data_IF_693718728596
#
_entry.id   IF_693718728596
#
_cell.length_a   1.000
_cell.length_b   1.000
_cell.length_c   1.000
_cell.angle_alpha   90.00
_cell.angle_beta   90.00
_cell.angle_gamma   90.00
#
_symmetry.space_group_name_H-M   'P 1'
#
loop_
_entity.id
_entity.type
_entity.pdbx_description
1 polymer ?
#
# COMPACT_ATOMS: atom_id res chain seq x y z
N UNK A 1 -15.49 -19.17 5.31
CA UNK A 1 -15.49 -19.73 4.11
C UNK A 1 -15.88 -19.17 2.83
N UNK A 2 -17.25 -18.48 2.91
CA UNK A 2 -17.76 -17.23 1.99
C UNK A 2 -15.96 -16.93 1.05
N UNK A 3 -15.24 -15.95 2.17
CA UNK A 3 -14.18 -15.53 2.21
C UNK A 3 -12.65 -16.29 1.41
N UNK A 4 -12.60 -17.50 2.30
CA UNK A 4 -11.78 -18.53 1.11
C UNK A 4 -12.28 -19.31 0.04
N UNK A 5 -13.18 -19.07 -0.59
CA UNK A 5 -14.04 -19.78 -2.40
C UNK A 5 -13.72 -18.46 -2.90
N UNK A 6 -14.04 -16.83 -2.56
CA UNK A 6 -13.49 -15.46 -3.47
C UNK A 6 -12.29 -15.57 -3.78
N UNK A 7 -11.09 -15.75 -2.73
CA UNK A 7 -9.51 -15.98 -3.10
C UNK A 7 -9.47 -17.45 -4.00
N UNK A 8 -10.38 -18.12 -3.78
CA UNK A 8 -10.01 -19.57 -4.76
C UNK A 8 -10.25 -19.26 -6.08
N UNK A 9 -11.42 -18.38 -6.47
CA UNK A 9 -11.94 -18.29 -7.27
C UNK A 9 -11.07 -16.97 -8.12
N UNK A 10 -10.40 -16.11 -7.52
CA UNK A 10 -9.31 -15.68 -7.73
C UNK A 10 -8.10 -15.97 -8.15
N UNK A 11 -7.46 -16.88 -7.68
CA UNK A 11 -6.72 -17.76 -8.33
C UNK A 11 -6.73 -18.80 -9.53
N UNK A 12 -7.67 -18.84 -9.70
CA UNK A 12 -8.32 -19.99 -10.36
C UNK A 12 -8.46 -18.65 -12.00
N UNK A 13 -8.82 -17.41 -11.76
CA UNK A 13 -8.58 -16.66 -12.63
C UNK A 13 -7.45 -16.13 -12.98
N UNK A 14 -5.97 -16.65 -12.07
CA UNK A 14 -4.98 -16.74 -12.54
C UNK A 14 -4.27 -14.73 -11.75
N UNK A 15 -5.66 -14.19 -11.21
CA UNK A 15 -5.08 -13.32 -10.53
C UNK A 15 -3.46 -12.59 -9.98
N UNK A 16 -3.50 -13.74 -9.62
CA UNK A 16 -1.86 -13.97 -8.77
C UNK A 16 -0.70 -14.20 -9.57
N UNK A 17 -1.54 -14.49 -10.98
CA UNK A 17 0.12 -14.37 -11.77
C UNK A 17 1.04 -13.37 -12.42
N UNK A 18 2.14 -13.27 -12.32
CA UNK A 18 2.90 -12.20 -12.96
C UNK A 18 2.95 -11.27 -13.52
N UNK A 19 3.28 -9.80 -12.87
CA UNK A 19 2.83 -8.43 -13.88
C UNK A 19 2.62 -8.15 -15.14
N UNK A 20 1.13 -7.88 -15.87
CA UNK A 20 0.94 -7.19 -16.90
C UNK A 20 1.28 -5.86 -17.11
N UNK A 21 2.03 -5.46 -16.42
CA UNK A 21 1.74 -3.61 -16.04
C UNK A 21 0.50 -2.97 -16.03
N UNK A 22 -0.09 -2.96 -16.84
CA UNK A 22 -1.76 -2.32 -16.77
C UNK A 22 -2.75 -2.83 -16.42
N UNK A 23 -2.79 -4.57 -16.26
CA UNK A 23 -3.95 -5.22 -15.17
C UNK A 23 -3.36 -5.78 -14.50
N UNK A 24 -4.07 -6.55 -13.26
CA UNK A 24 -3.94 -7.29 -12.26
C UNK A 24 -3.87 -7.22 -10.97
N UNK A 25 -3.21 -8.08 -10.31
CA UNK A 25 -2.86 -7.96 -9.19
C UNK A 25 -1.41 -7.18 -9.09
N UNK A 26 -0.86 -7.13 -9.66
CA UNK A 26 0.88 -6.73 -9.63
C UNK A 26 1.08 -5.52 -10.97
N UNK A 27 -0.10 -4.98 -10.90
CA UNK A 27 -0.17 -3.77 -11.94
C UNK A 27 1.26 -2.80 -11.91
N UNK A 28 0.99 -1.95 -12.27
CA UNK A 28 2.03 -0.28 -11.97
C UNK A 28 1.94 0.19 -11.20
N UNK A 29 0.52 0.23 -10.66
CA UNK A 29 0.14 1.03 -9.50
C UNK A 29 0.58 0.45 -8.08
N UNK A 30 0.53 -1.04 -8.54
CA UNK A 30 0.70 -2.05 -7.03
C UNK A 30 2.62 -1.45 -7.18
N UNK A 31 3.17 -1.79 -8.28
CA UNK A 31 4.77 -1.53 -8.52
C UNK A 31 5.26 -0.37 -7.78
N UNK A 32 4.85 0.55 -8.47
CA UNK A 32 5.76 1.74 -8.21
C UNK A 32 5.09 2.89 -7.29
N UNK A 33 3.38 2.51 -6.87
CA UNK A 33 3.07 3.41 -6.10
C UNK A 33 2.93 2.40 -4.92
N UNK A 34 2.04 1.48 -4.86
CA UNK A 34 1.63 1.33 -3.73
C UNK A 34 2.61 0.05 -2.40
N UNK A 35 3.89 -0.15 -3.41
CA UNK A 35 5.01 -0.76 -2.63
C UNK A 35 5.87 -0.37 -2.79
N UNK A 36 6.43 1.18 -3.00
CA UNK A 36 7.05 1.59 -3.13
C UNK A 36 7.13 3.21 -1.83
N UNK A 37 5.32 3.65 -2.08
CA UNK A 37 4.91 4.15 -0.85
C UNK A 37 5.40 3.57 0.72
N UNK A 38 4.48 1.75 0.96
CA UNK A 38 5.05 1.44 1.84
C UNK A 38 6.23 1.20 2.50
N UNK A 39 7.35 1.01 1.14
CA UNK A 39 8.79 0.86 1.52
C UNK A 39 9.05 2.47 1.92
N UNK A 40 8.91 3.35 1.09
CA UNK A 40 9.20 4.92 1.45
C UNK A 40 8.52 5.03 3.22
N UNK A 41 7.59 4.80 3.50
CA UNK A 41 7.05 4.37 5.31
C UNK A 41 8.06 3.50 5.93
N UNK A 42 8.41 2.78 5.95
CA UNK A 42 9.10 1.58 6.24
C UNK A 42 10.63 1.96 6.12
N UNK A 43 11.48 2.52 5.75
CA UNK A 43 12.77 2.37 5.26
C UNK A 43 14.16 3.04 6.54
N UNK A 44 13.05 4.22 6.81
CA UNK A 44 13.93 4.77 8.30
C UNK A 44 13.76 3.23 9.33
N UNK A 45 12.85 2.77 9.62
CA UNK A 45 13.22 1.76 10.39
C UNK A 45 13.51 0.40 10.36
N UNK A 46 13.50 -0.48 9.44
CA UNK A 46 14.40 -0.93 8.78
C UNK A 46 15.57 -0.50 8.67
N UNK A 47 16.16 0.29 8.20
CA UNK A 47 17.45 0.90 8.13
C UNK A 47 18.22 0.68 9.30
N UNK A 48 17.26 1.21 10.71
CA UNK A 48 17.78 1.13 12.10
C UNK A 48 17.47 -0.12 12.57
N UNK A 49 16.66 -0.46 12.66
CA UNK A 49 16.71 -2.28 12.87
C UNK A 49 17.55 -3.17 12.25
N UNK A 50 17.84 -2.98 11.06
CA UNK A 50 19.08 -3.98 10.31
C UNK A 50 21.04 -3.55 11.00
N UNK A 51 20.98 -1.95 11.21
CA UNK A 51 22.16 -1.59 11.61
C UNK A 51 22.32 -2.26 13.46
N UNK A 52 21.45 -2.19 14.14
CA UNK A 52 21.66 -3.18 14.91
C UNK A 52 21.64 -4.54 15.01
N UNK A 53 21.08 -5.34 14.42
CA UNK A 53 21.43 -6.34 14.18
C UNK A 53 23.10 -6.72 13.43
N UNK A 54 23.47 -6.24 12.64
CA UNK A 54 24.68 -5.81 11.99
C UNK A 54 25.68 -5.81 13.07
N UNK A 55 25.45 -4.56 14.37
CA UNK A 55 26.31 -4.69 15.04
C UNK A 55 26.74 -5.54 16.00
N UNK A 56 25.34 -6.56 16.48
CA UNK A 56 25.50 -7.63 17.03
C UNK A 56 25.71 -8.84 16.50
N UNK A 57 25.80 -8.80 15.50
CA UNK A 57 26.12 -9.91 14.48
C UNK A 57 25.00 -10.91 14.17
N UNK A 58 24.12 -10.56 14.51
CA UNK A 58 22.38 -11.02 14.50
C UNK A 58 22.24 -11.01 13.29
N UNK A 59 21.06 -11.92 12.38
CA UNK A 59 20.36 -12.05 11.12
C UNK A 59 19.12 -11.76 11.92
N UNK A 60 17.62 -11.54 11.05
CA UNK A 60 16.66 -11.01 11.03
C UNK A 60 15.61 -12.39 10.97
N UNK A 61 14.49 -12.29 11.81
CA UNK A 61 13.83 -13.54 11.68
C UNK A 61 12.38 -12.45 11.51
N UNK A 62 11.37 -12.92 10.45
CA UNK A 62 10.09 -12.26 9.40
C UNK A 62 9.50 -13.02 9.77
N UNK A 63 8.14 -12.82 10.81
CA UNK A 63 6.41 -13.26 10.18
C UNK A 63 5.36 -12.44 9.48
N UNK A 64 5.35 -13.30 8.31
CA UNK A 64 3.85 -12.39 7.67
C UNK A 64 2.80 -13.65 7.83
N UNK A 65 1.86 -12.56 8.12
CA UNK A 65 0.73 -12.82 8.83
C UNK A 65 -0.71 -12.86 7.36
N UNK A 66 -0.94 -13.79 7.08
CA UNK A 66 -1.64 -13.82 5.91
C UNK A 66 -0.84 -13.27 4.77
N UNK A 67 0.39 -13.98 4.67
CA UNK A 67 1.12 -14.11 3.52
C UNK A 67 0.91 -14.30 2.08
N UNK A 68 -0.45 -14.61 1.41
CA UNK A 68 -1.11 -15.24 0.59
C UNK A 68 -0.01 -16.42 -0.21
N UNK A 69 0.48 -15.59 -1.58
CA UNK A 69 1.44 -16.02 -2.50
C UNK A 69 2.96 -15.75 -1.80
N UNK A 70 2.97 -15.21 -0.82
CA UNK A 70 4.11 -15.15 -0.30
C UNK A 70 4.73 -13.78 -0.79
N UNK A 71 4.16 -12.89 -1.41
CA UNK A 71 4.60 -11.48 -2.06
C UNK A 71 4.97 -10.72 -1.10
N UNK A 72 5.15 -10.72 0.56
CA UNK A 72 5.32 -9.90 1.34
C UNK A 72 7.07 -10.03 1.74
N UNK A 73 7.61 -11.60 1.45
CA UNK A 73 9.29 -11.59 0.71
C UNK A 73 9.78 -10.80 -0.01
N UNK A 74 9.13 -10.36 -0.75
CA UNK A 74 9.40 -9.99 -2.31
C UNK A 74 9.97 -8.72 -1.51
N UNK A 75 8.78 -7.76 -1.78
CA UNK A 75 8.40 -6.73 -1.12
C UNK A 75 9.30 -5.99 0.18
N UNK A 76 9.63 -7.09 1.13
CA UNK A 76 10.46 -6.18 2.11
C UNK A 76 11.94 -6.38 1.90
N UNK A 77 12.22 -7.24 0.84
CA UNK A 77 14.12 -7.40 0.67
C UNK A 77 14.28 -6.58 -0.91
N UNK A 78 13.06 -6.05 -1.39
CA UNK A 78 13.61 -5.47 -2.28
C UNK A 78 13.45 -3.51 -2.29
N UNK A 79 13.76 -3.45 -0.64
CA UNK A 79 13.32 -2.01 -0.25
C UNK A 79 15.23 -1.41 -0.28
N UNK A 80 14.79 -0.80 -1.30
CA UNK A 80 16.25 -0.30 -1.09
C UNK A 80 16.91 1.11 -0.54
N UNK A 81 18.08 0.96 0.52
CA UNK A 81 18.75 1.70 1.42
C UNK A 81 18.67 3.08 0.91
N UNK A 82 18.22 3.96 1.90
CA UNK A 82 18.98 5.70 1.37
C UNK A 82 20.32 6.01 1.19
N UNK A 83 21.27 5.18 2.06
CA UNK A 83 22.85 5.68 1.59
C UNK A 83 23.13 4.72 0.75
N UNK A 84 22.47 3.97 -0.60
CA UNK A 84 23.01 3.42 -1.34
C UNK A 84 23.66 4.04 -2.68
N UNK A 85 24.58 3.76 -2.87
CA UNK A 85 24.91 4.54 -3.99
C UNK A 85 25.71 3.40 -4.91
N UNK A 86 25.89 3.23 -6.43
CA UNK A 86 26.28 2.55 -7.16
C UNK A 86 27.31 1.46 -7.26
N UNK A 87 28.33 2.29 -6.46
CA UNK A 87 29.18 1.68 -5.70
C UNK A 87 29.38 0.60 -4.90
N UNK A 88 28.55 0.40 -4.21
CA UNK A 88 27.80 -0.62 -3.46
C UNK A 88 27.15 -1.91 -3.91
N UNK A 89 27.79 -2.93 -3.68
CA UNK A 89 27.02 -3.85 -4.34
C UNK A 89 25.69 -4.82 -3.36
N UNK A 90 25.54 -4.10 -2.14
CA UNK A 90 24.47 -4.48 -1.36
C UNK A 90 23.84 -2.93 -1.47
N UNK A 91 22.97 -3.14 -2.43
CA UNK A 91 21.53 -1.94 -2.10
C UNK A 91 20.89 -2.11 -1.55
N UNK A 92 19.98 -3.00 -1.49
CA UNK A 92 18.74 -3.62 -0.24
C UNK A 92 19.27 -3.56 1.11
N UNK A 93 18.43 -3.32 2.08
CA UNK A 93 18.53 -2.74 3.28
C UNK A 93 18.67 -4.28 3.85
N UNK A 94 17.63 -5.41 3.36
CA UNK A 94 17.52 -6.67 3.96
C UNK A 94 18.49 -7.56 2.73
N UNK A 95 19.83 -7.53 3.01
CA UNK A 95 20.58 -8.24 2.24
C UNK A 95 20.24 -9.63 2.45
N UNK A 96 20.41 -10.78 1.22
CA UNK A 96 19.83 -12.23 1.73
C UNK A 96 20.81 -12.70 2.88
N UNK A 97 22.08 -12.10 2.75
CA UNK A 97 22.61 -12.89 4.36
C UNK A 97 22.37 -12.13 5.36
N UNK A 98 21.50 -11.32 5.40
CA UNK A 98 20.66 -11.01 6.78
C UNK A 98 19.18 -11.78 7.30
N UNK A 99 18.72 -12.38 6.36
CA UNK A 99 17.88 -13.19 6.67
C UNK A 99 17.97 -14.48 7.38
N UNK A 100 17.57 -14.51 8.30
CA UNK A 100 17.87 -16.03 9.26
C UNK A 100 16.51 -16.74 8.49
N UNK A 101 15.37 -15.94 8.72
CA UNK A 101 14.06 -17.02 8.50
C UNK A 101 12.91 -15.92 8.25
N UNK A 102 12.15 -16.21 7.06
CA UNK A 102 10.73 -15.81 6.84
C UNK A 102 9.88 -16.69 6.53
N UNK A 103 8.90 -16.75 7.58
CA UNK A 103 7.72 -17.54 7.89
C UNK A 103 6.34 -16.91 7.51
N UNK A 104 5.71 -17.58 6.23
CA UNK A 104 4.54 -16.86 6.08
C UNK A 104 3.13 -17.98 6.58
N UNK A 105 1.79 -16.70 7.05
CA UNK A 105 0.77 -17.75 7.23
C UNK A 105 -0.17 -17.31 6.56
N UNK A 106 -0.80 -18.41 6.59
CA UNK A 106 -2.20 -18.12 5.95
C UNK A 106 -2.85 -19.28 5.64
N UNK A 107 -4.12 -18.70 5.77
CA UNK A 107 -5.81 -20.07 6.05
C UNK A 107 -5.53 -20.46 4.58
N UNK A 108 -5.35 -19.66 3.43
CA UNK A 108 -5.49 -20.36 2.32
C UNK A 108 -4.30 -21.53 1.81
N UNK A 109 -5.03 -22.78 1.65
CA UNK A 109 -3.45 -23.66 1.15
C UNK A 109 -3.31 -23.53 -0.09
N UNK A 110 -4.19 -22.90 -0.88
CA UNK A 110 -4.20 -22.57 -2.48
C UNK A 110 -2.74 -21.42 -2.63
N UNK A 111 -3.05 -20.42 -1.68
CA UNK A 111 -2.01 -19.68 -1.70
C UNK A 111 -0.71 -19.91 -1.55
N UNK A 112 -0.44 -21.02 -0.61
CA UNK A 112 0.77 -21.20 0.24
C UNK A 112 1.48 -22.30 -0.75
N UNK A 113 0.30 -23.06 -1.71
CA UNK A 113 0.96 -24.06 -2.93
C UNK A 113 1.93 -23.18 -3.77
N UNK A 114 1.12 -21.66 -3.81
CA UNK A 114 1.67 -20.88 -4.51
C UNK A 114 3.39 -20.45 -4.26
N UNK A 115 2.88 -20.13 -3.21
CA UNK A 115 3.80 -19.57 -2.04
C UNK A 115 4.93 -20.31 -2.29
N UNK A 116 4.79 -21.78 -2.14
CA UNK A 116 6.41 -22.80 -2.00
C UNK A 116 6.14 -22.67 -3.22
N UNK A 117 6.02 -23.09 -4.58
CA UNK A 117 6.38 -23.27 -5.95
C UNK A 117 7.08 -22.06 -6.11
N UNK A 118 7.01 -20.27 -5.63
CA UNK A 118 7.16 -19.46 -6.34
C UNK A 118 8.96 -19.10 -5.29
N UNK A 119 8.84 -19.81 -3.91
CA UNK A 119 10.13 -19.68 -3.31
C UNK A 119 10.77 -20.80 -2.68
N UNK A 120 10.47 -22.05 -3.45
CA UNK A 120 11.29 -23.78 -3.00
C UNK A 120 12.65 -23.37 -3.08
N UNK A 121 13.40 -22.42 -3.97
CA UNK A 121 14.59 -22.52 -3.56
C UNK A 121 15.33 -21.85 -2.47
N UNK A 122 14.52 -20.96 -1.80
CA UNK A 122 15.18 -20.51 -0.78
C UNK A 122 15.11 -21.25 0.70
N UNK A 123 16.33 -21.79 1.17
CA UNK A 123 15.86 -22.74 2.57
C UNK A 123 15.89 -22.33 3.64
N UNK A 124 15.31 -20.67 3.61
CA UNK A 124 15.27 -20.31 4.94
C UNK A 124 14.01 -19.02 5.06
N UNK A 125 13.14 -20.39 4.08
CA UNK A 125 11.69 -19.53 3.94
C UNK A 125 10.79 -20.62 4.13
N UNK A 126 9.98 -20.17 4.52
CA UNK A 126 8.76 -21.34 5.10
C UNK A 126 7.15 -20.76 5.38
N UNK A 127 6.42 -22.01 4.70
CA UNK A 127 4.69 -21.28 4.47
C UNK A 127 3.87 -22.04 5.72
N UNK A 128 3.33 -21.72 6.37
CA UNK A 128 1.99 -22.60 7.36
C UNK A 128 0.66 -22.35 7.37
N UNK A 129 0.03 -23.23 6.85
CA UNK A 129 -1.16 -23.24 6.95
C UNK A 129 -2.04 -23.34 7.99
N UNK A 130 -2.49 -21.96 8.82
CA UNK A 130 -2.68 -21.82 10.13
C UNK A 130 -3.48 -20.33 9.91
N UNK A 131 -4.93 -20.32 11.14
CA UNK A 131 -5.05 -19.09 11.44
C UNK A 131 -3.83 -18.49 11.96
N UNK A 132 -4.01 -16.78 11.73
CA UNK A 132 -2.39 -16.27 12.42
C UNK A 132 -3.18 -15.81 13.93
N UNK A 133 -4.25 -15.69 14.05
CA UNK A 133 -4.91 -15.59 15.97
C UNK A 133 -4.87 -16.93 16.03
N UNK A 134 -4.79 -18.02 15.86
CA UNK A 134 -4.28 -19.54 16.47
C UNK A 134 -2.78 -19.73 16.56
N UNK A 135 -1.74 -18.90 16.08
CA UNK A 135 -0.40 -19.08 15.48
C UNK A 135 -0.33 -19.14 17.40
N UNK A 136 0.92 -19.83 17.88
CA UNK A 136 1.53 -20.03 19.36
C UNK A 136 2.89 -19.04 18.72
N UNK A 137 2.53 -18.05 19.21
CA UNK A 137 3.95 -17.15 19.20
C UNK A 137 4.71 -17.63 20.10
N UNK A 138 4.52 -17.93 21.17
CA UNK A 138 5.21 -18.33 22.51
C UNK A 138 6.28 -19.89 22.01
N UNK A 139 6.00 -20.55 21.39
CA UNK A 139 6.31 -22.11 20.83
C UNK A 139 7.71 -21.40 19.80
N UNK A 140 7.93 -20.34 19.23
CA UNK A 140 9.13 -19.60 18.38
C UNK A 140 9.81 -19.18 18.83
N UNK A 141 11.21 -18.84 18.62
CA UNK A 141 12.18 -18.21 18.99
C UNK A 141 11.65 -16.48 18.13
N UNK A 142 11.33 -15.42 19.19
CA UNK A 142 11.19 -14.03 18.76
C UNK A 142 11.63 -13.75 17.59
N UNK A 143 10.22 -12.99 16.34
CA UNK A 143 10.81 -12.43 15.28
C UNK A 143 11.02 -10.94 15.20
N UNK A 144 12.02 -10.10 14.40
CA UNK A 144 12.55 -9.07 14.41
C UNK A 144 11.23 -8.18 14.13
N UNK A 145 10.79 -8.77 12.97
CA UNK A 145 9.49 -7.77 11.93
C UNK A 145 8.51 -8.79 12.21
N UNK A 146 7.27 -8.23 12.01
CA UNK A 146 5.95 -8.46 11.53
C UNK A 146 5.01 -8.09 10.81
N UNK A 147 4.25 -8.47 9.73
CA UNK A 147 3.69 -7.78 8.24
C UNK A 147 2.80 -8.22 8.32
N UNK A 148 1.36 -7.60 8.27
CA UNK A 148 -0.14 -7.75 7.63
C UNK A 148 -0.31 -6.44 7.31
N UNK A 149 0.45 -6.80 5.95
CA UNK A 149 0.28 -5.95 4.68
C UNK A 149 -1.03 -6.28 4.04
N UNK A 150 -1.65 -4.87 3.09
CA UNK A 150 -3.02 -5.35 2.18
C UNK A 150 -4.08 -5.88 2.42
N UNK A 151 -4.61 -5.01 3.81
CA UNK A 151 -5.61 -5.21 4.53
C UNK A 151 -5.97 -6.65 5.31
N UNK A 152 -4.91 -7.71 5.50
CA UNK A 152 -4.84 -8.99 6.37
C UNK A 152 -5.68 -9.05 7.76
N UNK A 153 -5.35 -7.52 8.51
CA UNK A 153 -5.97 -7.19 9.59
C UNK A 153 -7.27 -6.80 9.67
N UNK A 154 -7.82 -6.32 8.50
CA UNK A 154 -8.92 -6.39 7.92
C UNK A 154 -9.99 -6.92 8.18
N UNK A 155 -9.72 -8.53 8.20
CA UNK A 155 -10.33 -9.70 8.51
C UNK A 155 -10.47 -10.30 10.11
N UNK A 156 -9.64 -9.30 11.12
CA UNK A 156 -9.86 -9.22 12.18
C UNK A 156 -11.11 -8.42 12.57
N UNK A 157 -11.81 -8.84 14.29
CA UNK A 157 -12.64 -8.01 14.93
C UNK A 157 -10.68 -6.81 15.82
N UNK A 158 -11.83 -5.80 16.28
CA UNK A 158 -10.72 -5.05 17.01
C UNK A 158 -10.36 -5.91 18.35
N UNK A 159 -10.81 -6.51 19.32
CA UNK A 159 -10.68 -7.51 20.13
C UNK A 159 -9.33 -8.37 19.71
N UNK A 160 -9.57 -9.15 18.63
CA UNK A 160 -9.08 -9.70 17.69
C UNK A 160 -7.74 -9.21 17.72
N UNK A 161 -7.65 -8.29 16.85
CA UNK A 161 -6.30 -7.44 16.67
C UNK A 161 -5.45 -6.81 18.42
N UNK A 162 -6.67 -6.99 19.05
CA UNK A 162 -5.65 -6.40 20.49
C UNK A 162 -4.88 -7.19 20.83
N UNK A 163 -5.84 -8.23 20.88
CA UNK A 163 -4.98 -9.57 21.49
C UNK A 163 -3.62 -10.32 20.85
N UNK A 164 -3.70 -10.39 19.16
CA UNK A 164 -2.75 -10.65 18.41
C UNK A 164 -1.49 -9.59 18.86
N UNK A 165 -1.67 -8.22 18.97
CA UNK A 165 -0.91 -6.99 18.76
C UNK A 165 -0.38 -7.14 20.16
N UNK A 166 -0.77 -7.87 21.16
CA UNK A 166 -0.57 -7.79 22.75
C UNK A 166 0.44 -9.17 22.75
N UNK A 167 0.31 -10.20 22.30
CA UNK A 167 0.53 -11.22 22.30
C UNK A 167 2.22 -10.82 21.32
N UNK A 168 2.27 -10.29 20.45
CA UNK A 168 3.26 -10.27 19.87
C UNK A 168 4.20 -9.07 20.91
N UNK A 169 3.83 -8.25 21.01
CA UNK A 169 4.35 -6.97 21.95
C UNK A 169 5.27 -7.60 23.34
N UNK A 170 4.50 -8.88 23.32
CA UNK A 170 4.59 -9.37 24.89
C UNK A 170 5.92 -10.87 24.83
N UNK A 171 5.81 -11.40 23.30
CA UNK A 171 6.90 -12.29 22.83
C UNK A 171 7.83 -11.71 21.83
N UNK A 172 8.20 -10.33 21.45
CA UNK A 172 8.94 -9.75 20.70
C UNK A 172 10.04 -9.09 21.51
N UNK A 173 10.99 -9.53 21.42
CA UNK A 173 12.35 -8.46 21.44
C UNK A 173 11.63 -7.40 21.35
N UNK A 174 13.03 -5.92 22.63
CA UNK A 174 12.75 -5.03 22.29
C UNK A 174 13.25 -4.35 20.60
N UNK A 175 12.81 -3.50 20.14
CA UNK A 175 13.01 -3.16 18.88
C UNK A 175 12.20 -3.63 17.41
N UNK A 176 11.98 -4.57 17.75
CA UNK A 176 11.37 -5.40 17.08
C UNK A 176 9.78 -4.60 16.47
N UNK A 177 9.64 -4.25 15.09
CA UNK A 177 8.78 -3.74 14.02
C UNK A 177 7.43 -4.51 14.23
N UNK A 178 6.15 -3.91 14.16
CA UNK A 178 4.95 -4.66 13.43
C UNK A 178 4.49 -3.25 12.54
N UNK A 179 4.15 -3.81 11.36
CA UNK A 179 3.58 -3.33 10.26
C UNK A 179 2.21 -3.73 9.85
N UNK A 180 0.93 -2.60 9.58
CA UNK A 180 -0.01 -3.24 9.82
C UNK A 180 -0.26 -2.38 8.83
N UNK A 181 -1.37 -2.97 7.56
CA UNK A 181 -1.98 -1.87 6.27
C UNK A 181 -3.51 -2.41 6.30
N UNK A 182 -4.93 -1.44 7.02
CA UNK A 182 -6.05 -1.79 7.44
C UNK A 182 -6.65 -1.61 5.64
N UNK A 183 -7.40 -1.58 5.69
CA UNK A 183 -8.56 -0.61 4.35
C UNK A 183 -8.80 0.42 5.24
N UNK A 184 -8.77 1.66 4.34
CA UNK A 184 -9.12 2.67 5.10
C UNK A 184 -10.31 3.45 5.02
N UNK A 185 -10.86 3.66 6.34
CA UNK A 185 -12.44 4.09 6.59
C UNK A 185 -13.19 5.10 5.12
N UNK A 186 -12.40 6.18 5.49
CA UNK A 186 -12.67 7.06 4.06
C UNK A 186 -12.40 6.94 2.73
N UNK A 187 -11.28 6.52 2.49
CA UNK A 187 -11.58 5.91 1.48
C UNK A 187 -12.78 6.64 0.32
N UNK A 188 -12.35 7.31 -0.57
CA UNK A 188 -13.17 7.27 -1.45
C UNK A 188 -13.72 7.32 -2.75
N UNK A 189 -12.66 5.37 -2.98
CA UNK A 189 -13.65 4.34 -3.61
C UNK A 189 -14.92 3.77 -2.66
N UNK A 190 -15.16 4.13 -1.55
CA UNK A 190 -16.92 3.53 -0.56
C UNK A 190 -17.32 4.99 -0.14
N UNK A 191 -16.84 6.00 -0.56
CA UNK A 191 -17.64 7.17 0.20
C UNK A 191 -19.01 7.04 0.29
N UNK A 192 -19.84 6.00 -0.50
CA UNK A 192 -21.25 5.91 0.20
C UNK A 192 -21.23 5.09 1.67
N UNK A 193 -20.40 4.84 1.85
CA UNK A 193 -20.44 4.12 3.09
C UNK A 193 -20.07 4.81 4.09
N UNK A 194 -19.69 5.97 4.21
CA UNK A 194 -18.67 6.77 5.16
C UNK A 194 -20.07 6.86 5.94
N UNK A 195 -19.59 7.23 7.43
CA UNK A 195 -20.56 7.52 8.43
C UNK A 195 -20.45 7.99 9.48
N UNK A 196 -20.64 8.79 10.69
CA UNK A 196 -20.14 9.46 11.69
C UNK A 196 -20.09 8.82 12.63
N UNK A 197 -20.92 7.21 12.62
CA UNK A 197 -20.40 6.16 13.96
C UNK A 197 -19.32 6.07 13.29
N UNK A 198 -18.69 6.15 14.91
CA UNK A 198 -17.37 5.78 15.30
C UNK A 198 -17.14 4.34 16.37
N UNK A 199 -18.36 3.12 15.92
CA UNK A 199 -18.50 2.17 16.94
C UNK A 199 -17.09 1.05 16.23
N UNK A 200 -16.68 0.81 17.50
CA UNK A 200 -15.58 -0.28 17.26
C UNK A 200 -16.09 -1.33 16.13
N UNK A 201 -15.42 -1.72 15.34
CA UNK A 201 -15.85 -3.13 14.30
C UNK A 201 -16.28 -2.97 13.22
N UNK A 202 -16.24 -1.95 12.41
CA UNK A 202 -16.67 -1.31 11.09
C UNK A 202 -16.60 -2.39 10.37
N UNK A 203 -17.58 -2.77 9.85
CA UNK A 203 -17.51 -3.79 8.87
C UNK A 203 -17.98 -3.22 7.47
N UNK A 204 -17.38 -3.66 6.36
CA UNK A 204 -17.66 -3.08 4.96
C UNK A 204 -18.30 -4.94 4.26
N UNK A 205 -19.40 -4.72 3.67
CA UNK A 205 -19.01 -6.19 2.18
C UNK A 205 -18.15 -6.03 1.54
N UNK A 206 -17.15 -6.70 1.24
CA UNK A 206 -15.95 -6.46 0.42
C UNK A 206 -16.27 -7.74 -0.78
N UNK A 207 -15.81 -7.19 -2.00
CA UNK A 207 -15.64 -8.46 -3.17
C UNK A 207 -14.73 -8.08 -3.91
N UNK A 208 -13.75 -9.10 -4.18
CA UNK A 208 -12.76 -8.67 -5.14
C UNK A 208 -13.43 -8.56 -6.87
N UNK A 209 -13.53 -7.76 -7.17
CA UNK A 209 -14.06 -6.93 -8.33
C UNK A 209 -13.44 -6.43 -9.44
N UNK A 210 -12.38 -6.15 -9.20
CA UNK A 210 -11.11 -5.20 -9.84
C UNK A 210 -10.55 -6.53 -10.35
N UNK A 211 -10.61 -7.69 -10.87
CA UNK A 211 -10.36 -8.29 -11.87
C UNK A 211 -10.75 -8.61 -13.11
N UNK A 212 -9.87 -8.49 -14.10
CA UNK A 212 -10.45 -9.11 -15.33
C UNK A 212 -11.12 -9.81 -15.86
N UNK A 213 -12.21 -10.21 -16.68
CA UNK A 213 -12.24 -11.03 -17.10
C UNK A 213 -11.74 -11.87 -18.37
N UNK A 214 -11.25 -12.85 -17.70
CA UNK A 214 -10.80 -13.61 -18.79
C UNK A 214 -11.11 -13.63 -20.57
N UNK A 215 -10.27 -13.17 -21.19
CA UNK A 215 -11.40 -13.27 -22.60
C UNK A 215 -12.18 -14.36 -22.84
N UNK A 216 -13.50 -14.17 -23.27
CA UNK A 216 -14.38 -15.48 -23.38
C UNK A 216 -15.16 -15.84 -22.32
N UNK A 217 -14.79 -15.49 -20.95
CA UNK A 217 -14.87 -16.51 -19.88
C UNK A 217 -16.45 -15.51 -19.46
N UNK A 218 -17.12 -16.15 -18.83
CA UNK A 218 -18.57 -15.26 -18.16
C UNK A 218 -17.25 -14.91 -16.68
N UNK A 219 -18.00 -13.36 -16.30
CA UNK A 219 -17.14 -13.08 -15.07
C UNK A 219 -17.51 -13.74 -14.16
N UNK A 220 -16.86 -14.08 -12.90
CA UNK A 220 -17.20 -15.15 -12.09
C UNK A 220 -18.00 -14.08 -10.95
N UNK A 221 -18.68 -15.30 -10.42
CA UNK A 221 -19.70 -15.01 -9.43
C UNK A 221 -19.46 -14.22 -8.31
N UNK A 222 -19.51 -13.20 -8.08
CA UNK A 222 -18.65 -12.20 -7.25
C UNK A 222 -19.53 -12.34 -5.71
N UNK A 223 -18.34 -12.84 -5.12
CA UNK A 223 -18.66 -13.78 -3.30
C UNK A 223 -18.23 -12.27 -3.03
N UNK A 224 -19.21 -11.63 -1.51
CA UNK A 224 -19.09 -10.73 -1.02
C UNK A 224 -18.72 -11.64 0.82
N UNK A 225 -17.99 -11.05 1.59
CA UNK A 225 -17.39 -10.88 2.50
C UNK A 225 -17.01 -10.11 3.25
N UNK A 226 -16.98 -9.70 4.60
CA UNK A 226 -17.09 -8.57 5.37
C UNK A 226 -15.30 -8.16 5.44
N UNK A 227 -15.11 -7.35 5.59
CA UNK A 227 -13.37 -6.52 5.92
C UNK A 227 -14.23 -5.73 7.02
N UNK A 228 -13.24 -5.34 7.86
CA UNK A 228 -13.13 -4.35 8.57
C UNK A 228 -12.65 -2.58 8.16
N UNK A 229 -13.11 -1.82 8.10
CA UNK A 229 -12.64 -0.34 7.47
C UNK A 229 -12.12 0.17 8.76
N UNK A 230 -10.58 0.97 8.38
CA UNK A 230 -10.36 1.64 9.91
C UNK A 230 -9.82 2.75 9.27
N UNK A 231 -10.10 3.82 10.57
CA UNK A 231 -9.95 5.54 10.74
C UNK A 231 -8.86 5.73 11.54
N UNK A 232 -8.30 7.14 11.54
CA UNK A 232 -7.13 7.19 12.68
C UNK A 232 -7.61 7.13 14.48
N UNK A 233 -9.13 7.60 14.44
CA UNK A 233 -9.59 7.00 15.47
C UNK A 233 -9.62 5.42 16.37
N UNK A 234 -10.15 4.80 15.36
CA UNK A 234 -9.98 3.38 15.69
C UNK A 234 -8.99 2.49 15.90
N UNK A 235 -7.45 3.12 15.14
CA UNK A 235 -6.25 2.43 15.26
C UNK A 235 -5.69 3.06 16.18
N UNK A 236 -5.97 4.15 16.90
CA UNK A 236 -5.93 4.68 18.04
C UNK A 236 -5.94 4.37 19.46
N UNK A 237 -7.74 3.75 18.97
CA UNK A 237 -8.22 3.28 20.20
C UNK A 237 -7.37 1.78 20.58
N UNK A 238 -7.39 0.91 19.42
CA UNK A 238 -6.71 -0.48 19.20
C UNK A 238 -4.79 -0.57 19.81
N UNK A 239 -4.42 0.91 19.70
CA UNK A 239 -2.99 1.01 20.14
C UNK A 239 -3.13 1.48 21.29
N UNK A 240 -4.09 1.74 22.29
CA UNK A 240 -4.07 2.41 23.74
C UNK A 240 -4.61 1.13 24.26
N UNK A 241 -5.68 0.39 23.94
CA UNK A 241 -5.95 -0.84 24.37
C UNK A 241 -4.55 -1.79 24.45
N UNK A 242 -3.82 -2.01 23.21
CA UNK A 242 -2.87 -3.20 23.73
C UNK A 242 -1.76 -2.40 24.39
N UNK A 243 -1.61 -0.54 24.62
CA UNK A 243 -0.65 -0.31 25.54
C UNK A 243 -1.22 -0.59 26.88
N UNK A 244 -2.44 -0.13 27.38
CA UNK A 244 -2.93 -0.81 28.70
C UNK A 244 -2.88 -2.04 29.33
N UNK A 245 -3.00 -3.03 28.22
CA UNK A 245 -2.96 -4.72 28.43
C UNK A 245 -1.45 -5.17 28.84
N UNK A 246 -0.35 -4.32 27.86
CA UNK A 246 1.10 -4.61 28.09
C UNK A 246 1.46 -3.37 29.07
N UNK A 247 1.21 -2.46 29.59
CA UNK A 247 2.29 -2.03 30.14
C UNK A 247 2.86 -1.09 30.04
N UNK A 248 2.50 -0.07 28.98
CA UNK A 248 3.27 0.23 27.56
C UNK A 248 4.62 -0.33 26.47
N UNK A 249 4.76 -1.52 26.18
CA UNK A 249 5.63 -2.05 25.26
C UNK A 249 5.52 -2.29 23.95
N UNK A 250 4.44 -1.38 23.40
CA UNK A 250 4.44 -1.05 21.88
C UNK A 250 3.98 0.75 22.13
N UNK A 251 4.92 1.28 20.97
CA UNK A 251 5.09 2.42 20.71
C UNK A 251 4.25 2.34 18.96
N UNK A 252 3.44 3.93 18.89
CA UNK A 252 3.02 3.82 17.58
C UNK A 252 3.98 4.59 17.28
N UNK A 253 4.77 4.23 15.80
CA UNK A 253 5.76 5.33 15.47
C UNK A 253 5.22 5.90 13.87
N UNK A 254 4.27 5.47 13.16
CA UNK A 254 3.99 5.96 11.88
C UNK A 254 2.25 5.44 12.07
N UNK A 255 1.53 6.70 11.24
CA UNK A 255 0.23 6.25 11.12
C UNK A 255 0.10 6.99 9.26
N UNK A 256 -0.52 6.51 8.60
CA UNK A 256 -0.12 7.04 7.30
C UNK A 256 -1.17 6.41 6.26
N UNK A 257 -2.06 7.25 5.19
CA UNK A 257 -2.67 7.39 4.34
C UNK A 257 -1.99 6.45 3.43
N UNK A 258 -2.73 5.72 1.94
CA UNK A 258 -2.25 4.95 1.37
C UNK A 258 -2.68 4.81 0.10
N UNK A 259 -2.59 4.85 -1.28
CA UNK A 259 -3.32 5.47 -2.43
C UNK A 259 -5.00 6.01 -2.34
N UNK A 260 -4.97 7.00 -1.89
CA UNK A 260 -6.41 7.90 -1.91
C UNK A 260 -7.26 7.86 -3.10
N UNK A 261 -6.55 7.87 -4.48
CA UNK A 261 -7.03 8.01 -5.65
C UNK A 261 -6.83 6.74 -6.49
N UNK A 262 -5.99 5.84 -6.34
CA UNK A 262 -5.55 4.73 -7.08
C UNK A 262 -5.86 4.08 -6.55
N UNK A 263 -6.94 3.37 -5.92
CA UNK A 263 -7.11 2.22 -5.13
C UNK A 263 -7.59 1.16 -6.63
N UNK A 264 -8.15 0.03 -5.70
CA UNK A 264 -8.52 -0.97 -6.78
C UNK A 264 -10.22 -0.63 -7.04
N UNK A 265 -10.85 -0.09 -6.33
CA UNK A 265 -12.21 0.24 -6.47
C UNK A 265 -12.68 1.62 -7.21
N UNK A 266 -11.41 2.37 -7.74
CA UNK A 266 -11.96 3.48 -8.50
C UNK A 266 -11.98 2.71 -9.90
N UNK A 267 -11.06 1.44 -10.58
CA UNK A 267 -11.60 1.55 -11.84
C UNK A 267 -13.23 0.39 -11.78
N UNK A 268 -13.52 0.07 -10.95
CA UNK A 268 -14.57 -1.09 -10.58
C UNK A 268 -15.97 0.19 -10.61
N UNK A 269 -15.86 1.22 -9.71
CA UNK A 269 -16.99 2.17 -9.11
C UNK A 269 -18.07 1.48 -8.40
N UNK A 270 -17.38 0.47 -8.00
CA UNK A 270 -18.75 -1.06 -7.54
C UNK A 270 -19.13 -0.64 -6.13
N UNK A 271 -18.56 0.40 -5.01
CA UNK A 271 -18.83 1.27 -4.22
C UNK A 271 -19.14 2.75 -4.14
N UNK A 272 -18.44 3.33 -4.90
CA UNK A 272 -19.15 5.13 -5.15
C UNK A 272 -19.25 4.79 -6.75
N UNK A 273 -20.38 5.49 -7.49
CA UNK A 273 -20.59 5.13 -8.49
C UNK A 273 -19.94 6.95 -9.33
N UNK A 274 -19.14 7.78 -8.70
CA UNK A 274 -18.38 8.71 -8.82
C UNK A 274 -17.24 8.76 -8.95
N UNK A 275 -16.81 7.48 -8.68
CA UNK A 275 -15.13 6.83 -9.16
C UNK A 275 -14.75 6.81 -10.47
N UNK A 276 -13.64 7.34 -10.76
CA UNK A 276 -13.32 7.42 -11.90
C UNK A 276 -12.45 6.11 -12.40
N UNK A 277 -11.29 5.64 -13.64
CA UNK A 277 -11.08 4.97 -13.81
C UNK A 277 -9.53 5.18 -13.79
N UNK A 278 -9.74 5.45 -12.49
CA UNK A 278 -8.53 6.55 -12.48
C UNK A 278 -6.74 5.77 -12.16
N UNK A 279 -6.91 4.36 -11.48
CA UNK A 279 -5.94 3.28 -11.14
C UNK A 279 -5.61 3.00 -12.31
N UNK A 280 -6.36 2.59 -13.55
CA UNK A 280 -5.93 2.29 -14.96
C UNK A 280 -5.21 3.16 -15.96
N UNK A 281 -5.90 4.48 -15.44
CA UNK A 281 -5.06 5.47 -16.22
C UNK A 281 -3.34 6.74 -15.20
N UNK A 282 -3.46 6.14 -14.49
CA UNK A 282 -1.74 6.09 -13.58
C UNK A 282 -1.39 4.90 -13.79
N UNK A 283 -2.06 3.56 -14.46
CA UNK A 283 -0.89 2.17 -14.62
C UNK A 283 -0.54 2.55 -16.28
N UNK A 284 -0.80 3.31 -16.23
CA UNK A 284 -0.71 3.52 -18.10
C UNK A 284 0.61 4.87 -18.49
N UNK A 285 0.70 5.68 -16.96
CA UNK A 285 1.74 6.76 -16.99
C UNK A 285 2.92 6.06 -16.61
N UNK A 286 3.01 4.53 -16.45
CA UNK A 286 4.50 4.08 -16.71
C UNK A 286 4.23 2.98 -17.33
N UNK A 287 3.78 2.86 -18.51
CA UNK A 287 3.84 2.62 -19.52
C UNK A 287 4.94 2.83 -20.89
N UNK A 288 6.15 2.47 -21.04
CA UNK A 288 7.32 2.42 -22.17
C UNK A 288 5.98 2.89 -23.53
N UNK A 289 5.76 3.88 -24.26
CA UNK A 289 5.49 4.13 -25.54
C UNK A 289 4.00 4.02 -25.34
N UNK A 290 3.52 4.01 -24.41
CA UNK A 290 1.92 4.64 -24.32
C UNK A 290 1.38 5.88 -23.62
N UNK A 291 1.12 6.90 -24.68
CA UNK A 291 0.78 8.13 -24.20
C UNK A 291 -0.26 8.50 -23.64
N UNK A 292 -0.36 8.68 -22.25
CA UNK A 292 -1.70 8.51 -21.48
C UNK A 292 -2.85 10.01 -22.04
N UNK A 293 -4.37 10.05 -22.06
CA UNK A 293 -4.74 11.45 -21.68
C UNK A 293 -4.82 11.69 -20.49
N UNK A 294 -3.78 12.91 -20.50
CA UNK A 294 -3.81 13.41 -19.59
C UNK A 294 -5.07 14.35 -18.84
N UNK A 295 -6.36 14.36 -19.64
CA UNK A 295 -7.48 15.27 -19.32
C UNK A 295 -8.03 14.47 -18.50
N UNK A 296 -8.15 13.02 -18.78
CA UNK A 296 -8.91 12.16 -17.96
C UNK A 296 -8.01 11.52 -16.51
N UNK A 297 -7.13 11.87 -16.26
CA UNK A 297 -6.23 11.65 -15.11
C UNK A 297 -6.73 12.71 -13.88
N UNK A 298 -7.66 13.77 -14.50
CA UNK A 298 -8.01 14.44 -13.55
C UNK A 298 -9.07 14.22 -12.67
N UNK A 299 -9.24 14.61 -11.62
CA UNK A 299 -9.77 14.23 -10.57
C UNK A 299 -10.91 15.08 -10.30
N UNK A 300 -12.42 14.43 -10.42
CA UNK A 300 -13.59 14.99 -10.42
C UNK A 300 -14.13 14.99 -8.89
N UNK A 301 -13.68 15.19 -7.62
CA UNK A 301 -14.28 15.35 -6.42
C UNK A 301 -15.54 15.54 -6.46
N UNK A 302 -16.55 14.55 -5.76
CA UNK A 302 -17.77 14.88 -4.92
C UNK A 302 -17.92 14.64 -3.45
N UNK A 303 -17.70 16.12 -3.42
CA UNK A 303 -17.65 16.05 -1.57
C UNK A 303 -18.64 15.09 -0.80
N UNK A 304 -18.99 15.02 0.53
CA UNK A 304 -20.27 13.87 1.37
C UNK A 304 -20.11 14.78 2.29
N UNK A 305 -21.71 15.06 2.21
CA UNK A 305 -21.99 16.11 3.87
C UNK A 305 -21.88 15.56 4.62
N UNK A 306 -21.24 16.46 5.51
CA UNK A 306 -21.26 15.77 7.10
C UNK A 306 -19.91 15.55 7.22
N UNK A 307 -18.78 15.48 6.01
CA UNK A 307 -17.44 14.83 6.45
C UNK A 307 -16.86 16.39 6.42
N UNK A 308 -16.60 16.84 6.86
CA UNK A 308 -16.13 18.51 6.66
C UNK A 308 -14.16 18.15 6.72
N UNK A 309 -13.69 17.52 7.68
CA UNK A 309 -12.19 17.31 7.59
C UNK A 309 -11.62 16.15 6.11
N UNK A 310 -12.52 15.39 6.17
CA UNK A 310 -12.24 13.95 5.03
C UNK A 310 -12.35 14.73 3.73
N UNK A 311 -13.52 15.53 3.75
CA UNK A 311 -13.92 16.33 2.10
C UNK A 311 -12.52 17.30 1.90
N UNK A 312 -12.19 18.27 3.12
CA UNK A 312 -11.33 18.79 2.88
C UNK A 312 -10.07 18.39 2.59
N UNK A 313 -9.22 16.77 3.18
CA UNK A 313 -8.31 16.24 2.84
C UNK A 313 -8.57 16.04 0.91
N UNK A 314 -9.43 15.64 0.71
CA UNK A 314 -10.10 14.57 -0.37
C UNK A 314 -9.73 16.05 -1.66
N UNK A 315 -10.87 16.79 -0.84
CA UNK A 315 -10.51 18.27 -2.26
C UNK A 315 -9.19 19.02 -2.47
N UNK A 316 -8.39 19.26 -1.39
CA UNK A 316 -6.77 19.78 -1.26
C UNK A 316 -6.39 18.72 -2.10
N UNK A 317 -6.13 17.45 -1.96
CA UNK A 317 -5.37 16.54 -2.71
C UNK A 317 -5.67 16.21 -4.37
N UNK A 318 -7.08 16.41 -4.73
CA UNK A 318 -7.25 16.90 -6.16
C UNK A 318 -7.68 17.85 -6.34
N UNK A 319 -7.35 19.01 -5.94
CA UNK A 319 -6.54 20.57 -6.58
C UNK A 319 -5.35 20.35 -6.86
N UNK A 320 -4.87 19.74 -5.99
CA UNK A 320 -3.17 19.98 -6.51
C UNK A 320 -3.30 18.86 -7.27
N UNK A 321 -3.16 17.92 -7.58
CA UNK A 321 -2.98 16.94 -8.45
C UNK A 321 -3.54 17.21 -9.56
N UNK A 322 -4.82 17.82 -9.82
CA UNK A 322 -5.27 18.66 -11.10
C UNK A 322 -4.22 19.88 -11.62
N UNK A 323 -4.05 20.67 -10.69
CA UNK A 323 -3.20 21.41 -10.93
C UNK A 323 -1.83 21.32 -11.51
N UNK A 324 -1.07 20.31 -10.74
CA UNK A 324 0.03 19.81 -11.32
C UNK A 324 -0.21 18.78 -12.81
N UNK A 325 -1.25 18.08 -13.04
CA UNK A 325 -1.23 17.24 -14.14
C UNK A 325 -1.67 18.63 -15.62
N UNK A 326 -2.51 19.54 -15.23
CA UNK A 326 -2.56 20.49 -15.92
C UNK A 326 -1.09 21.39 -16.08
N UNK A 327 -0.60 21.67 -15.14
CA UNK A 327 0.68 22.43 -15.48
C UNK A 327 1.62 22.01 -16.94
N UNK A 328 1.56 20.56 -15.92
CA UNK A 328 2.23 19.43 -16.70
C UNK A 328 2.34 19.34 -18.48
N UNK A 329 0.45 19.35 -18.66
CA UNK A 329 -0.26 19.15 -19.82
C UNK A 329 0.60 20.78 -20.51
N UNK A 330 0.56 21.79 -20.13
CA UNK A 330 0.34 23.10 -20.54
C UNK A 330 1.89 23.35 -21.01
N UNK A 331 2.73 22.50 -20.21
CA UNK A 331 4.41 22.76 -20.91
C UNK A 331 4.52 21.80 -21.53
N UNK A 332 3.73 20.72 -22.09
CA UNK A 332 3.99 19.58 -23.38
C UNK A 332 3.34 20.36 -24.56
N UNK A 333 2.54 21.16 -24.32
CA UNK A 333 1.72 21.76 -25.47
C UNK A 333 2.12 23.35 -25.69
N UNK A 334 3.30 23.57 -24.64
CA UNK A 334 3.48 24.86 -25.12
C UNK A 334 2.66 26.38 -24.87
N UNK A 335 1.75 25.73 -24.11
CA UNK A 335 0.71 26.74 -23.83
C UNK A 335 0.83 27.41 -22.41
N UNK A 336 -0.25 28.29 -22.08
CA UNK A 336 0.28 29.01 -21.15
C UNK A 336 -0.77 28.47 -20.07
N UNK A 337 -0.22 28.09 -18.22
CA UNK A 337 0.16 27.07 -17.61
C UNK A 337 -1.50 28.32 -16.56
N UNK A 338 -2.24 27.48 -15.97
CA UNK A 338 -3.53 27.41 -15.27
C UNK A 338 -3.24 28.83 -14.45
N UNK A 339 -4.10 29.23 -14.14
CA UNK A 339 -4.45 30.61 -12.77
C UNK A 339 -3.80 29.70 -11.22
N UNK A 340 -2.99 30.28 -11.01
CA UNK A 340 -2.28 29.98 -9.52
C UNK A 340 -3.63 29.42 -8.69
N UNK A 341 -3.14 28.15 -7.96
CA UNK A 341 -4.23 28.32 -7.08
C UNK A 341 -4.24 29.35 -5.73
N UNK A 342 -5.07 29.64 -4.96
CA UNK A 342 -5.20 30.49 -4.03
C UNK A 342 -4.04 30.34 -3.12
N UNK A 343 -4.00 28.71 -2.18
CA UNK A 343 -2.72 28.27 -1.79
C UNK A 343 -2.25 26.54 -2.16
N UNK A 344 -0.81 27.38 -2.92
CA UNK A 344 -0.06 26.07 -3.16
C UNK A 344 1.11 25.47 -1.88
N UNK A 345 0.65 24.39 -1.48
CA UNK A 345 1.36 23.86 -0.52
C UNK A 345 2.78 23.15 -1.19
N UNK A 346 4.27 24.34 -0.04
CA UNK A 346 5.13 23.57 -0.61
C UNK A 346 5.49 22.28 -1.13
N UNK A 347 4.94 21.28 -1.04
CA UNK A 347 5.29 19.95 -1.46
C UNK A 347 5.03 19.98 -3.15
N UNK A 348 3.59 21.05 -3.21
CA UNK A 348 2.88 20.99 -5.28
C UNK A 348 4.04 22.19 -5.79
N UNK A 349 4.47 22.83 -4.87
CA UNK A 349 5.25 23.84 -5.69
C UNK A 349 6.72 23.35 -6.27
N UNK A 350 7.24 22.37 -5.19
CA UNK A 350 8.46 21.71 -5.18
C UNK A 350 8.74 20.65 -6.42
N UNK A 351 7.54 19.96 -7.01
CA UNK A 351 6.56 19.29 -8.02
C UNK A 351 6.68 19.98 -9.02
N UNK A 352 5.97 20.55 -8.93
CA UNK A 352 6.24 21.50 -10.47
C UNK A 352 7.51 22.04 -10.79
N UNK A 353 8.45 22.50 -10.27
CA UNK A 353 9.58 22.71 -10.86
C UNK A 353 10.40 21.34 -11.22
N UNK A 354 10.34 20.27 -10.56
CA UNK A 354 10.41 18.73 -11.05
C UNK A 354 10.22 18.70 -12.78
N UNK A 355 8.75 19.17 -12.64
CA UNK A 355 7.74 18.80 -13.80
C UNK A 355 8.39 19.51 -15.20
N UNK A 356 8.78 21.01 -14.35
CA UNK A 356 9.11 22.16 -15.82
C UNK A 356 10.61 21.81 -16.20
N UNK A 357 11.43 20.81 -15.25
CA UNK A 357 12.66 20.71 -15.18
C UNK A 357 12.66 19.24 -16.48
N UNK A 358 11.70 18.35 -15.78
CA UNK A 358 11.47 17.52 -17.02
C UNK A 358 11.02 17.35 -18.11
N UNK A 359 10.13 18.15 -18.27
CA UNK A 359 9.98 18.33 -19.56
C UNK A 359 10.76 19.72 -20.70
N UNK A 360 11.37 20.27 -20.30
CA UNK A 360 12.53 20.84 -20.42
C UNK A 360 13.34 19.95 -21.21
N UNK A 361 14.12 19.03 -21.00
CA UNK A 361 14.95 18.30 -20.69
C UNK A 361 14.15 17.19 -22.51
N UNK A 362 12.83 16.62 -21.93
CA UNK A 362 12.34 15.52 -22.70
C UNK A 362 11.83 16.55 -23.95
N UNK A 363 11.95 18.05 -24.45
CA UNK A 363 11.76 18.72 -25.29
C UNK A 363 13.12 18.41 -26.38
N UNK A 364 14.26 18.68 -25.82
CA UNK A 364 15.73 18.32 -26.44
C UNK A 364 16.32 16.54 -26.78
N UNK A 365 15.92 15.81 -26.60
CA UNK A 365 15.78 14.59 -27.06
C UNK A 365 14.71 14.26 -28.31
N UNK A 366 16.04 13.30 -29.41
CA UNK A 366 15.35 12.92 -30.44
C UNK A 366 15.20 11.57 -30.65
N UNK A 367 15.00 10.75 -29.23
CA UNK A 367 14.80 8.81 -29.61
C UNK A 367 13.12 8.96 -29.00
N UNK A 368 12.39 8.31 -29.82
CA UNK A 368 10.81 8.05 -29.56
C UNK A 368 10.31 8.97 -28.95
N UNK A 369 8.81 8.49 -27.93
CA UNK A 369 8.37 8.58 -27.27
C UNK A 369 8.52 9.58 -26.46
N UNK A 370 9.22 10.60 -25.86
CA UNK A 370 10.49 11.31 -24.93
C UNK A 370 9.03 11.73 -23.86
N UNK A 371 7.78 11.68 -24.17
CA UNK A 371 6.39 12.35 -23.43
C UNK A 371 6.36 10.68 -22.79
N UNK A 372 6.22 9.76 -23.25
CA UNK A 372 5.89 8.28 -22.30
C UNK A 372 6.49 7.98 -21.59
N UNK A 373 7.92 7.87 -22.14
CA UNK A 373 9.39 7.48 -21.65
C UNK A 373 10.04 8.07 -20.43
N UNK A 374 9.68 9.42 -20.46
CA UNK A 374 10.31 10.05 -19.26
C UNK A 374 9.30 11.09 -18.84
N UNK A 375 8.51 11.70 -19.27
CA UNK A 375 7.60 12.93 -18.87
C UNK A 375 6.29 11.72 -17.85
N UNK A 376 5.98 11.46 -18.62
CA UNK A 376 4.43 10.56 -17.99
C UNK A 376 4.98 9.71 -16.42
N UNK A 377 6.17 8.81 -16.80
CA UNK A 377 6.35 8.47 -15.12
C UNK A 377 7.31 9.19 -14.28
N UNK A 378 7.40 9.97 -14.73
CA UNK A 378 7.93 11.02 -13.97
C UNK A 378 6.86 11.67 -12.81
N UNK A 379 5.60 12.21 -13.98
CA UNK A 379 4.49 12.66 -13.30
C UNK A 379 3.98 11.36 -12.52
N UNK A 380 3.70 10.50 -12.38
CA UNK A 380 3.05 9.37 -11.95
C UNK A 380 3.82 9.49 -10.53
N UNK A 381 5.47 9.64 -10.71
CA UNK A 381 5.89 9.68 -8.89
C UNK A 381 5.84 10.65 -8.82
N UNK A 382 5.54 11.89 -9.20
CA UNK A 382 5.35 13.21 -8.89
C UNK A 382 3.68 13.87 -7.93
N UNK A 383 2.71 12.64 -8.92
CA UNK A 383 1.77 12.34 -7.94
C UNK A 383 1.45 11.47 -7.05
N UNK A 384 2.62 10.60 -6.93
CA UNK A 384 2.86 9.99 -5.13
C UNK A 384 3.01 10.50 -4.21
N UNK A 385 4.01 10.71 -4.78
CA UNK A 385 4.67 12.32 -3.60
C UNK A 385 3.96 13.03 -3.06
N UNK A 386 3.28 13.88 -4.07
CA UNK A 386 1.86 14.74 -3.74
C UNK A 386 1.31 13.84 -2.52
N UNK A 387 0.74 12.55 -2.77
CA UNK A 387 -0.25 12.03 -2.27
C UNK A 387 0.50 11.75 -0.66
N UNK A 388 1.59 11.61 -0.41
CA UNK A 388 2.68 11.17 0.34
C UNK A 388 2.76 12.27 1.29
N UNK A 389 3.02 13.33 0.71
CA UNK A 389 3.05 14.51 1.75
C UNK A 389 1.83 15.67 2.19
N UNK A 390 1.14 15.11 1.88
CA UNK A 390 -0.18 16.00 1.92
C UNK A 390 -1.14 14.67 2.77
N UNK A 391 -1.17 13.72 2.58
CA UNK A 391 -1.84 12.50 3.51
C UNK A 391 -1.85 13.22 5.00
N UNK A 392 -2.68 12.60 5.83
CA UNK A 392 -2.57 12.50 7.66
C UNK A 392 -3.04 11.39 8.27
N UNK A 393 -2.79 10.04 7.45
CA UNK A 393 -3.47 9.31 8.84
C UNK A 393 -4.53 8.98 9.01
N UNK A 394 -5.30 9.55 8.21
CA UNK A 394 -6.89 9.80 8.55
C UNK A 394 -7.28 8.41 8.38
N UNK A 395 -7.25 7.20 7.44
CA UNK A 395 -8.02 6.54 7.01
C UNK A 395 -8.38 6.66 5.04
N UNK A 396 -7.89 7.91 5.19
CA UNK A 396 -8.65 8.64 3.60
C UNK A 396 -7.70 7.62 2.05
N UNK A 397 -7.08 6.92 2.53
CA UNK A 397 -6.13 6.24 1.68
C UNK A 397 -7.29 4.72 1.25
N UNK A 398 -6.80 3.96 0.27
CA UNK A 398 -7.46 2.67 -0.17
C UNK A 398 -6.97 1.76 0.97
N UNK A 399 -5.84 1.82 1.76
CA UNK A 399 -4.81 2.02 3.11
C UNK A 399 -4.40 2.87 3.80
N UNK A 400 -4.76 2.32 5.51
CA UNK A 400 -3.88 2.81 6.43
C UNK A 400 -2.83 1.95 6.84
N UNK A 401 -2.03 2.94 6.69
CA UNK A 401 -0.73 2.24 7.46
C UNK A 401 -0.10 2.27 8.60
N UNK A 402 -0.43 1.23 9.86
CA UNK A 402 0.30 1.34 11.02
C UNK A 402 1.64 1.00 11.06
N UNK A 403 2.74 1.60 11.66
CA UNK A 403 3.88 0.89 11.88
C UNK A 403 3.90 1.15 13.77
N UNK A 404 4.43 -0.14 14.32
CA UNK A 404 4.51 0.13 15.40
C UNK A 404 6.11 -0.47 15.63
N UNK A 405 6.87 -0.36 17.02
CA UNK A 405 7.67 -1.09 17.80
C UNK A 405 7.46 -1.07 18.99
N UNK A 406 8.29 -2.10 19.27
CA UNK A 406 8.34 -2.76 20.72
C UNK A 406 9.07 -2.14 21.54
N UNK A 407 8.89 -1.84 22.93
CA UNK A 407 9.61 -0.71 23.56
C UNK A 407 9.77 -1.96 24.82
N UNK A 408 10.71 -2.49 25.27
CA UNK A 408 11.18 -2.95 26.41
C UNK A 408 12.00 -2.60 27.42
#
# INVERSE_FOLDING_TARGET
MAEINAYNEAIKSGLYQKPTGLLGKYDNVRRFWEDEELGLYLRPYLEQMVARKRERGQRLRILDLGCGSGDGLEFITNIISSKSSISEHDTEIIAPGMLELYQGIDINEGLLTQAREIHDHRPNVCFIHSDFNDFDLGAEEPYDLYLANYGTLSHNTDEQTVELLTNIARQSQHGALIIIDWLGRYSYEWRTLWTKDTGHNRWMKYVISYLPAVDGEKPPELTYFPLRIMGREEALYIYQQVKDKTGGLLTLCNLADRSSFVGRHMDTAQYNPHCQPLRRLVNSLFEPNVSTNLDEVLIRYIPRDGFTEVNAYHQRLADCWNYLVTCTQALLEGSKPPEALAEMPLPLRQLLTTMEDVVRVAAGMEVGNARASLVEPQLGYCLRELEMRLQQGQGCGHGLVAIFEVVK
#
